data_IF_199751775514
#
_entry.id   IF_199751775514
#
_cell.length_a   1.000
_cell.length_b   1.000
_cell.length_c   1.000
_cell.angle_alpha   90.00
_cell.angle_beta   90.00
_cell.angle_gamma   90.00
#
_symmetry.space_group_name_H-M   'P 1'
#
loop_
_entity.id
_entity.type
_entity.pdbx_description
1 polymer ?
#
# COMPACT_ATOMS: atom_id res chain seq x y z
N UNK A 1 20.49 -13.42 -0.48
CA UNK A 1 19.51 -13.07 -1.69
C UNK A 1 18.37 -11.74 -1.90
N UNK A 2 18.47 -10.69 -2.76
CA UNK A 2 17.68 -9.35 -2.37
C UNK A 2 16.46 -10.14 -3.72
N UNK A 3 15.15 -8.65 -3.31
CA UNK A 3 14.50 -8.98 -4.53
C UNK A 3 14.39 -7.74 -5.20
N UNK A 4 14.63 -7.79 -6.40
CA UNK A 4 14.82 -6.87 -7.18
C UNK A 4 13.05 -6.05 -7.75
N UNK A 5 12.79 -5.20 -7.50
CA UNK A 5 11.61 -4.44 -7.26
C UNK A 5 11.33 -2.87 -7.94
N UNK A 6 10.25 -2.89 -8.77
CA UNK A 6 10.66 -1.46 -9.77
C UNK A 6 9.14 -0.46 -8.69
N UNK A 7 9.02 -0.01 -8.86
CA UNK A 7 7.67 0.93 -8.24
C UNK A 7 6.98 2.03 -9.83
N UNK A 8 5.99 1.64 -10.56
CA UNK A 8 5.74 2.14 -11.64
C UNK A 8 4.09 3.36 -11.42
N UNK A 9 3.88 2.71 -10.30
CA UNK A 9 2.83 4.14 -9.65
C UNK A 9 2.87 4.13 -8.45
N UNK A 10 2.85 5.49 -8.07
CA UNK A 10 2.37 5.11 -6.57
C UNK A 10 1.41 5.87 -6.74
N UNK A 11 0.48 5.86 -5.75
CA UNK A 11 -0.72 6.95 -4.90
C UNK A 11 -1.26 6.71 -3.82
N UNK A 12 -1.37 8.08 -3.23
CA UNK A 12 -1.75 8.21 -1.88
C UNK A 12 -2.84 8.68 -1.65
N UNK A 13 -3.86 8.60 -0.39
CA UNK A 13 -5.36 9.36 -0.10
C UNK A 13 -5.61 9.07 1.28
N UNK A 14 -5.83 10.37 1.73
CA UNK A 14 -6.39 10.10 3.63
C UNK A 14 -7.55 9.27 3.33
N UNK A 15 -8.10 8.60 4.25
CA UNK A 15 -9.82 8.41 4.36
C UNK A 15 -9.70 8.96 5.65
N UNK A 16 -11.79 9.55 5.55
CA UNK A 16 -12.24 9.77 7.10
C UNK A 16 -12.17 8.68 8.14
N UNK A 17 -12.34 9.37 8.83
CA UNK A 17 -12.24 8.28 10.11
C UNK A 17 -13.86 7.44 9.89
N UNK A 18 -13.75 5.71 10.32
CA UNK A 18 -15.23 5.31 10.16
C UNK A 18 -16.28 5.59 10.92
N UNK A 19 -17.24 6.19 10.77
CA UNK A 19 -18.67 6.53 10.67
C UNK A 19 -18.61 5.79 12.73
N UNK A 20 -18.94 6.70 13.58
CA UNK A 20 -18.87 6.61 14.73
C UNK A 20 -17.44 6.03 15.64
N UNK A 21 -16.36 6.76 15.00
CA UNK A 21 -15.26 6.82 15.66
C UNK A 21 -14.87 8.47 16.47
N UNK A 22 -15.05 8.86 17.21
CA UNK A 22 -14.46 10.01 18.08
C UNK A 22 -13.38 10.40 17.09
N UNK A 23 -14.15 11.79 16.34
CA UNK A 23 -12.95 12.60 15.44
C UNK A 23 -12.42 13.19 16.64
N UNK A 24 -12.12 13.20 17.39
CA UNK A 24 -11.45 14.16 18.85
C UNK A 24 -9.70 14.47 18.70
N UNK A 25 -9.38 13.05 18.35
CA UNK A 25 -8.23 12.88 17.70
C UNK A 25 -7.37 12.47 16.51
N UNK A 26 -8.00 13.13 15.68
CA UNK A 26 -7.51 13.32 13.90
C UNK A 26 -7.57 11.82 13.57
N UNK A 27 -8.10 10.75 13.94
CA UNK A 27 -8.23 9.16 13.19
C UNK A 27 -8.22 9.16 11.99
N UNK A 28 -7.84 10.07 11.21
CA UNK A 28 -7.84 10.12 9.52
C UNK A 28 -6.62 8.87 9.47
N UNK A 29 -6.82 7.83 8.28
CA UNK A 29 -6.23 6.86 8.00
C UNK A 29 -5.55 7.35 6.80
N UNK A 30 -4.43 6.49 6.38
CA UNK A 30 -3.97 6.73 4.70
C UNK A 30 -4.42 4.91 4.37
N UNK A 31 -4.18 5.42 2.75
CA UNK A 31 -4.46 4.69 1.65
C UNK A 31 -3.43 4.80 0.48
N UNK A 32 -2.69 3.53 0.80
CA UNK A 32 -1.46 3.45 -0.42
C UNK A 32 -2.02 2.57 -1.28
N UNK A 33 -1.61 2.79 -2.48
CA UNK A 33 -1.96 1.85 -3.98
C UNK A 33 -0.89 2.09 -4.79
N UNK A 34 -0.16 1.04 -4.62
CA UNK A 34 1.06 1.08 -5.85
C UNK A 34 1.19 0.14 -6.42
N UNK A 35 1.58 0.27 -7.76
CA UNK A 35 2.07 -0.41 -9.10
C UNK A 35 3.65 -1.16 -8.81
N UNK A 36 3.88 -2.06 -8.82
CA UNK A 36 5.06 -2.86 -9.20
C UNK A 36 5.70 -3.97 -9.85
N UNK A 37 6.27 -3.74 -10.38
CA UNK A 37 7.28 -4.68 -11.17
C UNK A 37 8.03 -5.72 -10.24
N UNK A 38 8.21 -6.78 -10.08
CA UNK A 38 8.79 -7.81 -9.83
C UNK A 38 8.62 -9.53 -10.67
N UNK A 39 10.04 -9.56 -10.96
CA UNK A 39 10.21 -11.18 -11.30
C UNK A 39 9.23 -10.60 -13.11
N UNK A 40 9.59 -9.41 -13.97
CA UNK A 40 8.98 -9.59 -14.84
C UNK A 40 7.86 -9.34 -15.51
N UNK A 41 6.98 -9.01 -14.04
CA UNK A 41 5.48 -9.06 -13.83
C UNK A 41 4.89 -7.51 -12.97
N UNK A 42 4.05 -6.98 -13.68
CA UNK A 42 3.81 -5.66 -12.73
C UNK A 42 1.97 -6.27 -11.96
N UNK A 43 1.92 -6.06 -10.48
CA UNK A 43 0.61 -5.88 -9.74
C UNK A 43 0.31 -5.01 -9.18
N UNK A 44 -0.54 -4.98 -8.71
CA UNK A 44 -1.28 -3.60 -8.03
C UNK A 44 -0.86 -4.33 -6.30
N UNK A 45 -0.79 -3.52 -5.51
CA UNK A 45 -0.44 -3.29 -3.73
C UNK A 45 -1.20 -2.11 -3.75
N UNK A 46 -1.56 -2.83 -2.50
CA UNK A 46 -2.50 -2.05 -1.32
C UNK A 46 -2.16 -2.16 0.09
N UNK A 47 -2.48 -0.92 1.07
CA UNK A 47 -1.93 -0.82 2.19
C UNK A 47 -3.00 0.56 2.67
N UNK A 48 -3.44 -0.05 4.14
CA UNK A 48 -4.10 0.89 4.91
C UNK A 48 -3.38 0.67 6.21
N UNK A 49 -3.12 2.04 6.38
CA UNK A 49 -2.91 2.80 7.66
C UNK A 49 -2.90 3.89 8.65
N UNK A 50 -2.91 4.37 9.59
CA UNK A 50 -3.33 5.45 10.16
C UNK A 50 -1.69 6.11 9.91
N UNK A 51 -0.82 5.73 10.32
CA UNK A 51 0.79 5.95 9.60
C UNK A 51 0.95 6.16 7.90
N UNK A 52 0.89 6.86 7.18
CA UNK A 52 1.29 7.07 5.63
C UNK A 52 2.15 6.07 5.29
N UNK A 53 3.20 6.44 5.92
CA UNK A 53 4.85 5.29 5.34
C UNK A 53 4.22 3.77 5.41
N UNK A 54 3.23 3.76 6.97
CA UNK A 54 3.19 1.90 7.03
C UNK A 54 2.40 1.59 6.15
N UNK A 55 1.41 2.48 5.76
CA UNK A 55 0.10 2.15 4.63
C UNK A 55 1.07 2.08 3.11
N UNK A 56 2.04 2.76 2.75
CA UNK A 56 2.92 2.77 1.32
C UNK A 56 3.44 1.30 1.57
N UNK A 57 4.52 1.22 3.03
CA UNK A 57 4.86 -0.17 2.75
C UNK A 57 4.09 -1.42 2.52
N UNK A 58 3.24 -1.52 3.17
CA UNK A 58 1.98 -2.54 3.55
C UNK A 58 1.32 -2.74 1.63
N UNK A 59 1.61 -1.33 1.11
CA UNK A 59 1.02 -1.24 -0.70
C UNK A 59 2.20 -2.21 -1.46
N UNK A 60 3.68 -2.30 -0.90
CA UNK A 60 4.53 -2.54 -1.39
C UNK A 60 4.70 -3.94 -1.41
N UNK A 61 4.98 -4.15 -0.17
CA UNK A 61 4.38 -5.84 0.57
C UNK A 61 3.23 -6.79 -0.40
N UNK A 62 2.35 -5.77 -0.28
CA UNK A 62 0.92 -6.72 -0.84
C UNK A 62 1.48 -7.03 -2.23
N UNK A 63 1.48 -6.00 -3.32
CA UNK A 63 2.41 -5.83 -4.55
C UNK A 63 2.96 -6.98 -4.72
N UNK A 64 4.23 -7.24 -4.22
CA UNK A 64 5.10 -8.10 -4.71
C UNK A 64 4.94 -9.46 -3.70
N UNK A 65 4.48 -9.75 -2.90
CA UNK A 65 3.34 -10.75 -2.17
C UNK A 65 2.62 -11.50 -4.22
N UNK A 66 1.95 -10.77 -4.32
CA UNK A 66 0.59 -10.80 -5.35
C UNK A 66 1.85 -11.11 -7.16
N UNK A 67 2.89 -10.18 -6.99
CA UNK A 67 3.44 -11.18 -8.36
C UNK A 67 3.99 -11.83 -8.10
N UNK A 68 4.53 -12.60 -6.98
CA UNK A 68 5.56 -13.95 -6.27
C UNK A 68 4.45 -14.80 -6.39
N UNK A 69 3.61 -14.84 -5.92
CA UNK A 69 2.62 -16.20 -6.02
C UNK A 69 1.81 -16.80 -7.09
N UNK A 70 2.06 -15.53 -8.46
CA UNK A 70 1.40 -15.65 -9.65
C UNK A 70 2.11 -16.74 -10.63
N UNK A 71 3.85 -16.59 -10.39
CA UNK A 71 4.07 -17.38 -11.05
C UNK A 71 4.84 -18.66 -10.67
#
# INVERSE_FOLDING_TARGET
>A
AGIAVEVHHYEERSMASPQGQDDSCGSARACAIVEVGCGGRATFGAGVDANIVTASLRALCSGIGRARRAA
#
